data_IF_208516467172
#
_entry.id   IF_208516467172
#
_cell.length_a   1.000
_cell.length_b   1.000
_cell.length_c   1.000
_cell.angle_alpha   90.00
_cell.angle_beta   90.00
_cell.angle_gamma   90.00
#
_symmetry.space_group_name_H-M   'P 1'
#
loop_
_entity.id
_entity.type
_entity.pdbx_description
1 polymer ?
#
# COMPACT_ATOMS: atom_id res chain seq x y z
N UNK A 1 -36.44 -40.29 7.97
CA UNK A 1 -37.84 -40.49 9.24
C UNK A 1 -37.20 -38.88 9.31
N UNK A 2 -38.76 -37.90 8.80
CA UNK A 2 -39.59 -37.68 9.55
C UNK A 2 -39.35 -36.47 10.47
N UNK A 3 -39.93 -35.14 9.67
CA UNK A 3 -40.74 -34.26 10.60
C UNK A 3 -39.65 -33.24 11.50
N UNK A 4 -40.11 -31.98 11.79
CA UNK A 4 -41.26 -31.56 11.91
C UNK A 4 -41.05 -29.65 11.25
N UNK A 5 -41.33 -29.24 10.24
CA UNK A 5 -41.96 -28.07 9.75
C UNK A 5 -42.98 -27.14 10.93
N UNK A 6 -41.89 -26.13 11.71
CA UNK A 6 -43.37 -24.86 11.78
C UNK A 6 -43.61 -23.96 11.08
N UNK A 7 -45.06 -24.22 10.37
CA UNK A 7 -45.53 -23.21 10.06
C UNK A 7 -46.13 -21.61 11.12
N UNK A 8 -45.89 -21.01 10.55
CA UNK A 8 -47.01 -19.75 11.57
C UNK A 8 -47.93 -18.64 10.52
N UNK A 9 -48.92 -19.54 9.86
CA UNK A 9 -49.89 -18.35 9.65
C UNK A 9 -49.91 -17.32 10.48
N UNK A 10 -50.02 -16.25 10.00
CA UNK A 10 -51.08 -15.39 10.04
C UNK A 10 -51.21 -14.38 9.03
N UNK A 11 -52.07 -13.62 8.60
CA UNK A 11 -52.25 -12.46 7.36
C UNK A 11 -52.45 -11.51 7.16
N UNK A 12 -52.51 -10.93 6.27
CA UNK A 12 -52.00 -9.30 5.97
C UNK A 12 -53.74 -8.35 5.86
N UNK A 13 -53.14 -7.05 6.67
CA UNK A 13 -53.23 -5.49 6.26
C UNK A 13 -52.83 -4.64 7.11
N UNK A 14 -52.02 -4.20 6.80
CA UNK A 14 -52.10 -2.78 5.95
C UNK A 14 -50.50 -2.02 5.62
N UNK A 15 -50.86 -1.81 4.35
CA UNK A 15 -49.90 -0.53 3.88
C UNK A 15 -49.65 0.51 4.03
N UNK A 16 -48.57 1.10 4.50
CA UNK A 16 -47.54 2.04 3.90
C UNK A 16 -46.88 3.03 4.69
N UNK A 17 -45.41 3.01 4.22
CA UNK A 17 -44.41 3.65 5.16
C UNK A 17 -43.41 3.09 4.79
N UNK A 18 -42.70 3.01 3.57
CA UNK A 18 -41.67 2.71 3.47
C UNK A 18 -40.44 3.74 3.64
N UNK A 19 -39.57 3.16 4.42
CA UNK A 19 -38.04 3.40 4.21
C UNK A 19 -37.26 2.03 4.11
N UNK A 20 -36.53 1.90 3.69
CA UNK A 20 -35.93 0.50 3.29
C UNK A 20 -34.45 0.39 4.11
N UNK A 21 -34.33 0.06 5.15
CA UNK A 21 -33.51 -1.15 5.51
C UNK A 21 -31.93 -0.32 5.62
N UNK A 22 -31.36 -0.17 6.92
CA UNK A 22 -29.85 -0.26 7.61
C UNK A 22 -30.34 -1.85 8.29
N UNK A 23 -29.78 -2.86 7.23
CA UNK A 23 -29.38 -3.91 7.75
C UNK A 23 -27.93 -4.74 8.22
N UNK A 24 -28.37 -5.75 9.00
CA UNK A 24 -27.68 -5.65 10.77
C UNK A 24 -26.18 -6.29 10.77
N UNK A 25 -25.24 -5.55 11.35
CA UNK A 25 -24.05 -6.16 12.31
C UNK A 25 -23.75 -7.87 11.88
N UNK A 26 -22.62 -7.52 11.42
CA UNK A 26 -21.55 -8.83 11.14
C UNK A 26 -21.70 -10.18 12.16
N UNK A 27 -22.31 -11.50 11.69
CA UNK A 27 -22.13 -12.14 12.84
C UNK A 27 -20.31 -12.83 12.21
N UNK A 28 -20.08 -12.74 13.03
CA UNK A 28 -18.63 -12.99 13.41
C UNK A 28 -19.04 -14.65 13.78
N UNK A 29 -18.14 -15.94 14.17
CA UNK A 29 -18.11 -16.20 14.83
C UNK A 29 -16.79 -15.67 15.92
N UNK A 30 -17.61 -15.53 17.16
CA UNK A 30 -16.94 -15.19 18.06
C UNK A 30 -16.34 -16.34 18.95
N UNK A 31 -15.01 -16.63 19.41
CA UNK A 31 -14.06 -17.56 20.70
C UNK A 31 -14.91 -16.61 21.85
N UNK A 32 -15.36 -17.10 22.54
CA UNK A 32 -15.30 -16.23 23.66
C UNK A 32 -13.94 -16.18 24.64
N UNK A 33 -14.08 -14.95 24.76
CA UNK A 33 -12.83 -14.55 25.58
C UNK A 33 -12.44 -13.02 26.03
N UNK A 34 -13.17 -12.23 27.23
CA UNK A 34 -12.93 -11.16 27.67
C UNK A 34 -12.42 -9.80 26.98
N UNK A 35 -13.51 -8.97 26.71
CA UNK A 35 -13.30 -7.18 26.27
C UNK A 35 -11.88 -7.00 26.65
N UNK A 36 -10.80 -6.64 26.94
CA UNK A 36 -9.83 -5.43 26.74
C UNK A 36 -9.95 -4.55 25.88
N UNK A 37 -9.90 -3.11 25.48
CA UNK A 37 -9.90 -2.33 24.90
C UNK A 37 -8.17 -2.77 24.16
N UNK A 38 -8.11 -3.39 23.19
CA UNK A 38 -7.04 -4.07 22.44
C UNK A 38 -6.33 -2.54 21.78
N UNK A 39 -5.08 -2.69 22.43
CA UNK A 39 -4.44 -1.73 21.66
C UNK A 39 -3.56 -1.94 20.28
N UNK A 40 -3.93 -0.48 19.12
CA UNK A 40 -3.38 -0.72 17.93
C UNK A 40 -1.98 -1.37 17.74
N UNK A 41 -2.04 -2.07 17.50
CA UNK A 41 -1.00 -3.80 17.28
C UNK A 41 -0.39 -3.68 15.91
N UNK A 42 0.63 -3.40 15.86
CA UNK A 42 1.93 -3.35 14.09
C UNK A 42 2.04 -4.63 14.28
N UNK A 43 2.26 -5.46 13.09
CA UNK A 43 2.72 -6.42 13.26
C UNK A 43 3.47 -6.45 11.10
N UNK A 44 4.99 -6.85 11.39
CA UNK A 44 5.73 -5.93 9.87
C UNK A 44 6.65 -8.00 9.60
N UNK A 45 6.36 -7.93 8.95
CA UNK A 45 6.99 -9.11 8.15
C UNK A 45 7.90 -9.01 6.90
N UNK A 46 8.78 -9.79 6.60
CA UNK A 46 9.71 -9.65 5.30
C UNK A 46 10.26 -11.11 4.42
N UNK A 47 10.13 -11.18 3.43
CA UNK A 47 10.83 -12.21 2.31
C UNK A 47 12.18 -11.26 2.26
N UNK A 48 13.10 -11.81 2.74
CA UNK A 48 14.53 -11.12 1.87
C UNK A 48 15.09 -12.54 0.44
N UNK A 49 15.88 -11.66 -0.20
CA UNK A 49 16.33 -12.90 -0.99
C UNK A 49 15.78 -11.85 -2.53
N UNK A 50 15.70 -12.96 -3.19
CA UNK A 50 15.39 -12.16 -5.43
C UNK A 50 14.42 -11.68 -4.94
N UNK A 51 13.31 -12.47 -3.96
CA UNK A 51 11.86 -11.67 -3.77
C UNK A 51 11.85 -10.77 -3.02
N UNK A 52 12.23 -9.48 -3.22
CA UNK A 52 11.39 -8.67 -1.59
C UNK A 52 10.25 -8.01 -1.62
N UNK A 53 9.50 -8.75 -0.70
CA UNK A 53 8.27 -8.32 0.27
C UNK A 53 8.24 -7.91 1.25
N UNK A 54 7.88 -7.05 1.72
CA UNK A 54 7.46 -6.63 2.83
C UNK A 54 5.86 -6.54 3.34
N UNK A 55 5.41 -6.97 4.40
CA UNK A 55 4.14 -7.00 4.46
C UNK A 55 4.00 -6.48 5.95
N UNK A 56 2.40 -5.55 5.91
CA UNK A 56 2.45 -5.19 7.15
C UNK A 56 0.51 -5.47 7.73
N UNK A 57 0.24 -5.77 8.64
CA UNK A 57 -0.59 -6.27 9.60
C UNK A 57 -1.00 -5.23 10.66
N UNK A 58 -1.67 -4.43 10.38
CA UNK A 58 -2.53 -3.55 11.94
C UNK A 58 -3.54 -3.61 12.15
N UNK A 59 -4.10 -3.60 13.37
CA UNK A 59 -5.17 -4.18 13.95
C UNK A 59 -5.45 -2.82 14.81
N UNK A 60 -6.61 -2.54 14.71
CA UNK A 60 -7.95 -1.56 15.87
C UNK A 60 -7.22 -0.45 15.68
N UNK A 61 -6.49 -0.03 14.25
CA UNK A 61 -5.67 1.71 14.11
C UNK A 61 -6.70 2.51 13.55
N UNK A 62 -7.00 3.48 14.03
CA UNK A 62 -7.36 4.98 13.92
C UNK A 62 -6.19 5.78 13.30
N UNK A 63 -5.00 5.46 12.64
CA UNK A 63 -4.14 6.43 12.28
C UNK A 63 -4.20 6.13 10.99
N UNK A 64 -4.23 7.56 10.58
CA UNK A 64 -3.87 8.38 9.14
C UNK A 64 -2.48 8.80 8.75
N UNK A 65 -2.50 8.47 7.22
CA UNK A 65 -1.75 9.22 6.34
C UNK A 65 -1.74 10.10 6.05
N UNK A 66 -0.66 11.00 6.10
CA UNK A 66 -0.69 11.70 5.18
C UNK A 66 -0.51 11.04 3.45
N UNK A 67 -0.92 12.06 2.24
CA UNK A 67 -1.22 11.81 0.80
C UNK A 67 0.87 11.34 0.71
N UNK A 68 1.01 10.33 0.35
CA UNK A 68 2.41 9.86 -0.18
C UNK A 68 2.71 9.10 -0.94
N UNK A 69 4.10 8.79 -1.42
CA UNK A 69 4.37 7.51 -2.62
C UNK A 69 5.49 6.45 -1.83
N UNK A 70 5.06 5.30 -2.70
CA UNK A 70 6.74 4.46 -2.64
C UNK A 70 6.79 3.79 -3.94
N UNK A 71 8.12 3.63 -3.89
CA UNK A 71 8.76 3.29 -5.24
C UNK A 71 8.36 1.70 -5.33
N UNK A 72 7.56 1.43 -4.59
CA UNK A 72 6.95 -0.51 -4.73
C UNK A 72 5.39 -0.56 -5.24
N UNK A 73 5.30 -1.45 -5.85
CA UNK A 73 3.70 -2.00 -5.97
C UNK A 73 3.80 -2.39 -4.78
N UNK A 74 1.72 -1.94 -4.72
CA UNK A 74 1.65 -2.36 -3.25
C UNK A 74 0.16 -2.86 -3.36
N UNK A 75 -0.50 -3.82 -2.37
CA UNK A 75 -1.56 -4.66 -2.59
C UNK A 75 -2.16 -3.88 -0.99
N UNK A 76 -3.06 -3.46 -0.84
CA UNK A 76 -3.72 -3.64 0.39
C UNK A 76 -4.64 -3.61 0.95
N UNK A 77 -5.24 -5.03 1.57
CA UNK A 77 -6.78 -4.84 2.32
C UNK A 77 -6.65 -4.54 3.33
N UNK A 78 -8.82 -4.32 3.38
CA UNK A 78 -9.20 -3.97 4.43
C UNK A 78 -9.91 -4.90 5.03
N UNK A 79 -9.56 -5.47 6.40
CA UNK A 79 -10.56 -6.82 6.80
C UNK A 79 -11.16 -6.41 8.37
N UNK A 80 -11.05 -5.27 8.55
CA UNK A 80 -12.61 -4.74 9.42
C UNK A 80 -12.52 -3.20 8.87
N UNK A 81 -13.68 -2.67 9.35
CA UNK A 81 -14.03 -1.13 8.89
C UNK A 81 -14.03 -0.84 7.70
N UNK A 82 -14.32 0.47 7.31
CA UNK A 82 -14.45 1.12 6.16
C UNK A 82 -13.21 2.28 6.14
N UNK A 83 -12.73 2.37 5.09
CA UNK A 83 -11.69 3.55 4.57
C UNK A 83 -11.60 4.30 3.42
N UNK A 84 -11.31 5.73 3.68
CA UNK A 84 -11.58 6.60 2.49
C UNK A 84 -9.81 6.28 1.77
N UNK A 85 -9.82 5.54 0.49
CA UNK A 85 -9.00 5.54 -0.25
C UNK A 85 -8.92 6.69 -1.54
N UNK A 86 -7.81 7.23 -1.01
CA UNK A 86 -7.45 8.07 -2.20
C UNK A 86 -6.23 7.85 -3.00
N UNK A 87 -6.60 7.96 -4.50
CA UNK A 87 -5.25 7.25 -5.52
C UNK A 87 -5.29 8.09 -7.31
N UNK A 88 -4.22 8.55 -7.29
CA UNK A 88 -4.23 8.81 -8.86
C UNK A 88 -5.09 9.95 -9.04
N UNK A 89 -5.52 10.66 -7.95
CA UNK A 89 -6.46 11.80 -8.43
C UNK A 89 -8.46 11.46 -8.23
N UNK A 90 -7.96 9.84 -7.64
CA UNK A 90 -9.71 9.57 -7.69
C UNK A 90 -9.65 9.43 -6.31
N UNK A 91 -11.04 8.97 -5.66
CA UNK A 91 -11.61 8.56 -4.24
C UNK A 91 -12.46 7.55 -4.22
N UNK A 92 -12.53 6.54 -3.83
CA UNK A 92 -13.38 5.27 -3.12
C UNK A 92 -13.51 4.92 -1.95
N UNK A 93 -14.43 3.92 -1.43
CA UNK A 93 -14.26 3.17 -0.10
C UNK A 93 -14.08 2.13 -0.25
N UNK A 94 -13.67 1.80 0.61
CA UNK A 94 -13.13 -0.03 0.77
C UNK A 94 -13.45 -0.15 1.81
N UNK A 95 -14.34 -1.65 1.66
CA UNK A 95 -14.46 -2.24 3.12
C UNK A 95 -13.78 -3.84 3.11
N UNK A 96 -14.34 -4.56 3.76
CA UNK A 96 -14.29 -6.23 4.05
C UNK A 96 -14.43 -6.63 2.38
N UNK A 97 -13.64 -7.76 1.78
CA UNK A 97 -13.58 -8.21 0.53
C UNK A 97 -12.81 -7.07 -0.63
N UNK A 98 -12.35 -6.28 -0.48
CA UNK A 98 -11.63 -5.66 -1.83
C UNK A 98 -10.15 -5.46 -1.56
N UNK A 99 -9.72 -5.31 -2.43
CA UNK A 99 -8.12 -5.16 -2.70
C UNK A 99 -7.91 -3.18 -2.73
N UNK A 100 -6.70 -2.63 -2.20
CA UNK A 100 -6.25 -1.25 -2.79
C UNK A 100 -5.34 -2.03 -3.57
N UNK A 101 -4.99 -1.62 -5.12
CA UNK A 101 -4.04 -1.92 -6.08
C UNK A 101 -3.16 -0.40 -5.97
N UNK A 102 -1.85 -0.51 -5.53
CA UNK A 102 -1.03 0.84 -5.73
C UNK A 102 -0.25 0.81 -6.89
N UNK A 103 -0.01 1.57 -8.03
CA UNK A 103 0.69 1.00 -8.92
C UNK A 103 2.41 2.21 -8.03
N UNK A 104 3.58 1.74 -8.41
CA UNK A 104 4.76 2.40 -7.96
C UNK A 104 4.67 4.67 -8.34
N UNK A 105 5.42 4.75 -7.35
CA UNK A 105 5.22 6.28 -7.65
C UNK A 105 3.41 6.88 -7.95
N UNK A 106 2.75 6.08 -7.59
CA UNK A 106 1.45 6.66 -7.08
C UNK A 106 1.76 7.35 -5.74
N UNK A 107 0.99 8.69 -6.01
CA UNK A 107 0.25 8.99 -4.84
C UNK A 107 -0.95 8.76 -4.68
N UNK A 108 -1.08 8.62 -2.90
CA UNK A 108 -1.93 7.54 -2.49
C UNK A 108 -2.28 8.16 -0.85
N UNK A 109 -3.53 7.64 -0.12
CA UNK A 109 -3.80 7.51 1.14
C UNK A 109 -5.11 6.97 1.43
N UNK A 110 -4.68 6.34 2.46
CA UNK A 110 -6.23 4.98 3.07
C UNK A 110 -6.37 5.33 4.33
N UNK A 111 -7.43 6.28 4.22
CA UNK A 111 -7.59 6.23 5.86
C UNK A 111 -9.14 5.86 6.59
N UNK A 112 -9.13 5.70 7.80
CA UNK A 112 -10.46 5.32 8.31
C UNK A 112 -11.81 6.33 8.20
N UNK A 113 -12.88 5.90 7.48
CA UNK A 113 -13.98 7.00 7.64
C UNK A 113 -14.21 7.21 8.99
N UNK A 114 -14.78 8.71 9.28
CA UNK A 114 -14.98 9.08 10.55
C UNK A 114 -13.58 8.74 11.75
N UNK A 115 -14.46 8.49 13.04
CA UNK A 115 -13.79 7.85 14.37
C UNK A 115 -13.58 6.25 14.19
N UNK A 116 -13.92 5.67 13.33
CA UNK A 116 -14.13 4.25 13.50
C UNK A 116 -12.65 3.76 13.17
N UNK A 117 -11.93 2.53 13.45
CA UNK A 117 -10.67 1.83 13.66
C UNK A 117 -10.68 0.94 12.89
N UNK A 118 -10.03 0.34 11.90
CA UNK A 118 -9.54 -0.60 11.03
C UNK A 118 -8.66 -1.68 11.22
N UNK A 119 -9.19 -2.50 10.50
CA UNK A 119 -7.58 -3.45 10.88
C UNK A 119 -7.21 -4.00 9.20
N UNK A 120 -5.90 -3.97 9.01
CA UNK A 120 -6.04 -3.84 7.42
C UNK A 120 -4.54 -4.65 7.06
N UNK A 121 -4.25 -5.13 6.04
CA UNK A 121 -3.53 -5.51 5.81
C UNK A 121 -2.28 -4.61 4.36
N UNK A 122 -1.15 -4.94 4.18
CA UNK A 122 -0.32 -3.96 3.38
C UNK A 122 0.39 -4.63 2.70
N UNK A 123 0.91 -4.84 1.65
CA UNK A 123 2.09 -5.85 0.82
C UNK A 123 2.97 -4.86 -0.05
N UNK A 124 4.38 -4.62 0.44
CA UNK A 124 5.33 -4.04 -0.60
C UNK A 124 5.73 -4.73 -1.45
N UNK A 125 5.67 -4.31 -2.53
CA UNK A 125 6.82 -5.41 -3.47
C UNK A 125 8.03 -4.94 -4.02
N UNK A 126 9.01 -5.11 -4.37
CA UNK A 126 10.25 -4.68 -5.61
C UNK A 126 9.46 -4.89 -7.26
N UNK A 127 10.12 -4.05 -7.44
CA UNK A 127 9.15 -3.27 -8.48
C UNK A 127 10.20 -4.28 -9.95
N UNK A 128 11.39 -4.72 -9.36
CA UNK A 128 11.96 -5.16 -10.59
C UNK A 128 11.48 -7.11 -10.30
N UNK A 129 11.21 -7.43 -8.70
CA UNK A 129 11.11 -9.09 -8.43
C UNK A 129 9.53 -8.66 -9.79
N UNK A 130 8.59 -7.88 -9.47
CA UNK A 130 7.42 -7.60 -10.12
C UNK A 130 7.58 -7.71 -11.63
N UNK A 131 7.97 -7.08 -11.95
CA UNK A 131 8.81 -7.11 -13.99
C UNK A 131 9.30 -8.08 -13.98
N UNK A 132 10.05 -9.05 -12.93
CA UNK A 132 10.20 -10.42 -13.71
C UNK A 132 9.45 -11.74 -13.37
N UNK A 133 8.21 -11.27 -12.36
CA UNK A 133 6.57 -12.22 -12.54
C UNK A 133 6.39 -11.56 -14.02
N UNK A 134 6.01 -10.38 -14.37
CA UNK A 134 5.74 -9.89 -15.36
C UNK A 134 5.79 -10.53 -16.95
N UNK A 135 7.53 -10.38 -16.70
CA UNK A 135 8.41 -10.81 -17.90
C UNK A 135 8.36 -12.52 -18.71
N UNK A 136 7.49 -13.61 -17.06
CA UNK A 136 7.64 -14.59 -16.94
C UNK A 136 6.26 -15.01 -17.90
N UNK A 137 5.07 -13.92 -17.58
CA UNK A 137 3.72 -14.15 -18.06
C UNK A 137 3.47 -13.71 -20.33
N UNK A 138 4.09 -12.64 -19.91
CA UNK A 138 3.79 -11.46 -21.10
C UNK A 138 5.56 -11.25 -21.71
N UNK A 139 6.66 -11.87 -21.25
CA UNK A 139 8.21 -10.98 -21.74
C UNK A 139 8.26 -9.59 -21.77
N UNK A 140 7.50 -8.92 -21.11
CA UNK A 140 7.51 -7.88 -21.02
C UNK A 140 9.25 -7.13 -20.72
N UNK A 141 9.47 -6.10 -21.03
CA UNK A 141 11.00 -5.22 -20.54
C UNK A 141 10.30 -4.82 -19.27
N UNK A 142 9.35 -3.62 -18.98
CA UNK A 142 9.00 -2.84 -18.41
C UNK A 142 8.16 -3.27 -17.38
N UNK A 143 7.94 -2.50 -16.09
CA UNK A 143 6.88 -3.14 -15.21
C UNK A 143 5.08 -2.35 -15.64
N UNK A 144 4.23 -3.11 -15.97
CA UNK A 144 2.80 -3.04 -16.67
C UNK A 144 1.99 -2.47 -15.27
N UNK A 145 1.83 -1.59 -15.58
CA UNK A 145 0.82 -0.79 -14.17
C UNK A 145 -0.35 -1.58 -13.87
N UNK A 146 -1.07 -2.10 -13.48
CA UNK A 146 -2.25 -2.30 -12.92
C UNK A 146 -3.55 -1.58 -12.97
N UNK A 147 -4.73 -1.57 -14.16
CA UNK A 147 -5.63 -0.18 -14.79
C UNK A 147 -6.50 -0.15 -13.46
N UNK A 148 -7.07 -1.32 -12.43
CA UNK A 148 -7.75 -1.36 -11.32
C UNK A 148 -7.44 -0.34 -9.85
N UNK A 149 -7.77 0.78 -9.96
CA UNK A 149 -7.34 1.07 -8.26
C UNK A 149 -8.14 0.22 -6.81
N UNK A 150 -9.01 -0.23 -7.38
CA UNK A 150 -9.62 -1.53 -6.40
C UNK A 150 -10.35 -2.77 -7.26
N UNK A 151 -9.81 -3.88 -6.76
CA UNK A 151 -9.92 -5.10 -7.19
C UNK A 151 -11.27 -6.03 -6.12
N UNK A 152 -12.62 -5.54 -6.33
CA UNK A 152 -13.84 -6.24 -6.02
C UNK A 152 -13.50 -7.21 -6.63
N UNK A 153 -12.86 -8.98 -5.76
CA UNK A 153 -13.01 -10.46 -6.06
C UNK A 153 -12.37 -10.99 -5.32
N UNK A 154 -13.41 -12.06 -4.55
CA UNK A 154 -13.79 -12.52 -3.03
C UNK A 154 -12.71 -13.73 -3.00
N UNK A 155 -12.49 -14.33 -4.25
CA UNK A 155 -11.49 -15.41 -4.60
C UNK A 155 -10.14 -15.09 -4.03
N UNK A 156 -9.80 -13.74 -5.59
CA UNK A 156 -8.11 -13.05 -4.49
C UNK A 156 -8.28 -12.26 -3.54
N UNK A 157 -9.14 -11.80 -3.03
CA UNK A 157 -9.07 -11.45 -1.55
C UNK A 157 -9.03 -12.30 -0.47
N UNK A 158 -9.66 -13.96 -0.81
CA UNK A 158 -9.50 -14.57 0.64
C UNK A 158 -7.88 -15.34 0.20
N UNK A 159 -7.46 -15.29 -0.98
CA UNK A 159 -5.83 -15.55 -1.43
C UNK A 159 -5.20 -14.77 -0.71
N UNK A 160 -5.65 -13.55 -0.96
CA UNK A 160 -4.14 -12.40 -0.78
C UNK A 160 -4.36 -12.60 1.15
N UNK A 161 -5.00 -12.68 1.82
CA UNK A 161 -5.69 -12.95 3.13
C UNK A 161 -4.66 -13.94 3.23
N UNK A 162 -5.06 -15.24 3.07
CA UNK A 162 -4.07 -16.64 3.37
C UNK A 162 -2.57 -16.60 2.73
N UNK A 163 -2.12 -15.78 2.15
CA UNK A 163 -0.98 -15.48 1.88
C UNK A 163 -0.13 -14.30 2.83
N UNK A 164 -1.11 -13.70 3.36
CA UNK A 164 -0.22 -12.78 4.14
C UNK A 164 -0.45 -13.54 5.39
N UNK A 165 -1.33 -14.30 5.90
CA UNK A 165 -1.32 -15.23 7.21
C UNK A 165 0.15 -16.01 6.81
N UNK A 166 0.13 -16.90 5.78
CA UNK A 166 1.52 -17.39 5.42
C UNK A 166 2.60 -17.12 6.20
N UNK A 167 2.79 -15.97 5.40
CA UNK A 167 3.85 -14.81 4.94
C UNK A 167 4.53 -14.19 6.23
N UNK A 168 3.13 -13.80 7.92
CA UNK A 168 3.48 -13.39 8.85
C UNK A 168 4.26 -15.06 9.68
N UNK A 169 3.96 -16.56 9.59
CA UNK A 169 3.39 -17.72 10.25
C UNK A 169 4.46 -18.56 10.19
N UNK A 170 4.66 -18.60 8.46
CA UNK A 170 5.97 -19.54 8.20
C UNK A 170 7.54 -18.98 8.20
N UNK A 171 8.24 -19.76 8.76
CA UNK A 171 9.48 -19.75 8.35
C UNK A 171 10.50 -20.28 7.11
N UNK A 172 9.50 -21.23 6.45
CA UNK A 172 9.72 -22.06 4.96
C UNK A 172 9.81 -21.05 4.25
N UNK A 173 11.20 -20.61 3.49
CA UNK A 173 11.23 -19.35 2.46
C UNK A 173 10.70 -20.20 1.13
N UNK A 174 11.12 -21.10 0.60
CA UNK A 174 10.41 -21.74 -0.84
C UNK A 174 8.85 -21.66 -0.85
N UNK A 175 8.24 -22.25 0.03
CA UNK A 175 6.59 -22.11 -0.29
C UNK A 175 6.10 -20.58 -0.12
N UNK A 176 6.75 -19.57 0.73
CA UNK A 176 6.09 -18.24 0.87
C UNK A 176 6.67 -17.82 0.04
N UNK A 177 7.49 -17.96 -0.95
CA UNK A 177 7.89 -17.32 -2.10
C UNK A 177 7.32 -17.68 -3.14
N UNK A 178 6.60 -19.34 -3.37
CA UNK A 178 5.88 -19.80 -4.46
C UNK A 178 4.41 -19.21 -4.14
N UNK A 179 3.92 -18.93 -3.25
CA UNK A 179 2.57 -18.81 -2.45
C UNK A 179 1.96 -17.31 -2.80
N UNK A 180 3.40 -16.87 -2.68
CA UNK A 180 3.36 -15.35 -2.65
C UNK A 180 3.65 -14.41 -4.44
N UNK A 181 4.60 -15.64 -5.25
CA UNK A 181 4.42 -15.91 -6.70
C UNK A 181 3.03 -16.17 -7.43
N UNK A 182 2.47 -17.22 -7.06
CA UNK A 182 0.92 -17.33 -7.37
C UNK A 182 0.06 -16.24 -7.52
N UNK A 183 -0.08 -15.71 -6.15
CA UNK A 183 -1.15 -14.60 -5.93
C UNK A 183 -0.93 -12.97 -6.85
N UNK A 184 0.36 -12.78 -6.94
CA UNK A 184 0.70 -11.53 -7.62
C UNK A 184 0.77 -12.22 -9.55
N UNK A 185 1.23 -13.08 -9.23
CA UNK A 185 0.70 -13.80 -10.99
C UNK A 185 -0.75 -13.45 -11.42
N UNK A 186 -1.50 -14.09 -10.39
CA UNK A 186 -3.29 -14.27 -10.32
C UNK A 186 -3.68 -12.63 -10.31
N UNK A 187 -3.21 -11.52 -9.77
CA UNK A 187 -3.72 -10.25 -9.91
C UNK A 187 -3.12 -9.63 -10.96
N UNK A 188 -2.02 -10.05 -11.40
CA UNK A 188 -1.50 -9.18 -12.81
C UNK A 188 -2.52 -9.74 -13.79
N UNK A 189 -2.50 -11.25 -13.65
CA UNK A 189 -3.53 -12.10 -15.23
C UNK A 189 -4.52 -10.93 -15.04
N UNK A 190 -5.27 -10.90 -13.91
CA UNK A 190 -6.50 -10.10 -14.12
C UNK A 190 -6.83 -8.62 -14.13
N UNK A 191 -5.67 -8.00 -13.50
CA UNK A 191 -5.43 -6.61 -13.61
C UNK A 191 -5.03 -5.29 -14.59
N UNK A 192 -3.86 -6.16 -15.39
CA UNK A 192 -2.51 -5.76 -16.00
C UNK A 192 -3.53 -6.01 -17.40
N UNK A 193 -3.13 -4.91 -18.34
CA UNK A 193 -3.42 -5.27 -19.63
C UNK A 193 -2.32 -5.16 -20.72
N UNK A 194 -1.63 -6.47 -21.18
CA UNK A 194 -0.33 -6.42 -22.18
C UNK A 194 -0.16 -5.18 -23.33
N UNK A 195 -0.76 -4.24 -23.20
CA UNK A 195 -0.84 -3.21 -24.58
C UNK A 195 0.22 -2.29 -24.70
N UNK A 196 1.14 -2.60 -25.52
CA UNK A 196 2.14 -1.62 -25.78
C UNK A 196 1.64 -0.11 -25.47
N UNK A 197 1.21 0.38 -24.24
CA UNK A 197 0.95 1.69 -23.53
C UNK A 197 1.58 2.54 -24.49
N UNK A 198 1.26 3.38 -25.58
CA UNK A 198 1.48 4.89 -26.82
C UNK A 198 2.22 5.95 -25.81
N UNK A 199 1.61 5.73 -24.54
CA UNK A 199 1.69 7.23 -23.80
C UNK A 199 2.50 6.44 -22.44
N UNK A 200 3.82 6.47 -22.72
CA UNK A 200 5.01 6.54 -22.09
C UNK A 200 4.64 7.94 -21.20
N UNK A 201 5.16 8.51 -19.70
CA UNK A 201 5.21 9.54 -19.61
C UNK A 201 6.34 9.76 -20.49
N UNK A 202 6.76 11.40 -20.68
CA UNK A 202 7.34 11.59 -21.34
C UNK A 202 8.98 11.30 -21.14
N UNK A 203 9.60 11.12 -21.39
CA UNK A 203 10.97 10.58 -21.18
C UNK A 203 11.88 11.08 -20.62
N UNK A 204 11.40 12.44 -20.41
CA UNK A 204 12.05 13.85 -19.60
C UNK A 204 11.82 13.49 -18.20
N UNK A 205 9.99 13.42 -18.04
CA UNK A 205 9.67 13.18 -16.48
C UNK A 205 10.37 11.40 -15.81
N UNK A 206 10.59 10.54 -16.31
CA UNK A 206 10.96 9.28 -15.81
C UNK A 206 12.42 9.99 -15.48
N UNK A 207 13.39 10.34 -16.68
CA UNK A 207 14.80 11.16 -16.03
C UNK A 207 15.01 12.23 -14.86
N UNK A 208 14.36 12.74 -14.66
CA UNK A 208 14.03 13.52 -13.35
C UNK A 208 13.99 12.81 -12.47
N UNK A 209 12.71 11.77 -12.71
CA UNK A 209 12.55 10.74 -11.05
C UNK A 209 13.79 10.02 -11.10
N UNK A 210 13.98 9.56 -12.17
CA UNK A 210 15.68 8.45 -11.39
C UNK A 210 17.16 9.85 -10.92
N UNK A 211 17.21 10.60 -11.77
CA UNK A 211 17.38 11.69 -10.83
C UNK A 211 17.40 12.27 -9.68
N UNK A 212 16.07 12.49 -9.34
CA UNK A 212 15.94 12.62 -7.74
C UNK A 212 15.75 12.17 -6.76
N UNK A 213 15.73 10.37 -7.61
CA UNK A 213 15.85 9.01 -6.86
C UNK A 213 17.02 8.68 -6.55
N UNK A 214 18.16 9.39 -6.92
CA UNK A 214 19.44 9.15 -6.97
C UNK A 214 20.60 9.91 -6.02
N UNK A 215 21.40 9.37 -5.22
CA UNK A 215 22.72 10.06 -4.60
C UNK A 215 21.53 11.04 -3.10
N UNK A 216 20.98 10.47 -2.67
CA UNK A 216 19.49 11.30 -2.06
C UNK A 216 20.32 11.84 -0.53
N UNK A 217 21.68 11.46 0.06
CA UNK A 217 22.20 12.12 0.97
C UNK A 217 22.80 13.50 0.16
N UNK A 218 23.41 13.71 -0.93
CA UNK A 218 23.17 15.11 -1.30
C UNK A 218 22.29 16.14 -1.60
N UNK A 219 22.27 17.07 -1.22
CA UNK A 219 21.19 18.43 -1.23
C UNK A 219 21.06 18.67 -2.80
N UNK A 220 20.28 18.55 -3.33
CA UNK A 220 19.98 18.69 -4.87
C UNK A 220 18.96 20.00 -4.62
N UNK A 221 18.76 21.15 -5.67
CA UNK A 221 17.96 22.32 -5.59
C UNK A 221 17.02 22.02 -6.64
N UNK A 222 16.20 23.10 -6.74
CA UNK A 222 15.67 22.98 -8.03
C UNK A 222 15.67 23.62 -9.37
N UNK A 223 17.11 24.66 -8.97
CA UNK A 223 17.88 25.40 -9.44
C UNK A 223 19.03 24.86 -10.09
N UNK A 224 19.85 23.63 -9.16
CA UNK A 224 20.43 22.79 -10.03
C UNK A 224 19.75 21.74 -10.48
N UNK A 225 18.55 21.23 -10.64
CA UNK A 225 17.87 20.37 -11.33
C UNK A 225 17.07 20.73 -12.54
N UNK A 226 16.93 21.72 -12.79
CA UNK A 226 16.89 22.65 -13.49
C UNK A 226 17.58 23.19 -14.79
N UNK A 227 18.51 23.52 -14.16
CA UNK A 227 19.78 23.59 -14.72
C UNK A 227 20.25 22.63 -15.84
N UNK A 228 20.87 21.67 -15.01
CA UNK A 228 20.74 20.06 -15.79
C UNK A 228 19.87 19.67 -17.25
N UNK A 229 18.39 20.10 -17.10
CA UNK A 229 17.27 20.14 -17.92
C UNK A 229 17.47 21.06 -19.15
N UNK A 230 18.20 21.93 -18.70
CA UNK A 230 18.19 23.39 -19.75
C UNK A 230 16.86 23.81 -19.48
N UNK A 231 15.80 23.89 -18.32
CA UNK A 231 14.09 24.76 -18.43
C UNK A 231 14.00 25.35 -17.16
N UNK A 232 13.27 26.13 -17.49
CA UNK A 232 13.52 27.43 -16.06
C UNK A 232 12.85 26.24 -14.75
N UNK A 233 13.10 26.74 -13.47
CA UNK A 233 12.74 25.87 -12.43
C UNK A 233 10.91 26.17 -12.65
N UNK A 234 10.66 26.94 -12.33
CA UNK A 234 9.01 27.26 -11.98
C UNK A 234 8.76 26.08 -13.18
N UNK A 235 8.81 26.14 -14.83
CA UNK A 235 8.33 24.98 -15.82
C UNK A 235 8.55 24.02 -15.28
N UNK A 236 9.81 23.35 -14.69
CA UNK A 236 10.14 22.28 -14.06
C UNK A 236 9.24 22.00 -13.18
N UNK A 237 8.69 22.97 -12.25
CA UNK A 237 8.38 22.15 -10.93
C UNK A 237 6.50 22.23 -11.58
N UNK A 238 6.23 23.05 -12.44
CA UNK A 238 4.70 22.53 -12.65
C UNK A 238 4.67 21.76 -13.66
N UNK A 239 5.37 21.20 -14.32
CA UNK A 239 5.27 20.05 -15.19
C UNK A 239 5.86 18.64 -14.54
N UNK A 240 6.32 18.86 -13.34
CA UNK A 240 6.77 17.54 -12.48
C UNK A 240 5.59 17.42 -11.70
N UNK A 241 4.82 18.62 -11.10
CA UNK A 241 3.58 18.62 -10.63
C UNK A 241 2.56 17.68 -11.59
N UNK A 242 2.16 17.98 -12.41
CA UNK A 242 1.13 18.13 -13.60
C UNK A 242 1.36 16.41 -13.72
N UNK A 243 2.41 15.72 -13.87
CA UNK A 243 3.13 14.38 -14.51
C UNK A 243 2.38 13.58 -12.75
N UNK A 244 2.86 14.13 -11.63
CA UNK A 244 3.07 12.97 -10.60
C UNK A 244 2.63 13.54 -9.82
N UNK A 245 1.42 14.18 -9.63
CA UNK A 245 1.12 15.14 -8.31
C UNK A 245 1.84 16.15 -7.72
N UNK A 246 3.18 15.71 -7.14
CA UNK A 246 3.56 16.32 -6.53
C UNK A 246 4.80 17.04 -6.72
N UNK A 247 5.45 17.80 -5.74
CA UNK A 247 6.87 18.62 -6.00
C UNK A 247 7.65 17.98 -6.24
N UNK A 248 8.99 18.33 -6.82
CA UNK A 248 10.29 17.75 -6.96
C UNK A 248 10.84 17.50 -5.74
N UNK A 249 10.75 18.38 -4.71
CA UNK A 249 11.01 18.20 -3.07
C UNK A 249 10.33 16.95 -2.51
N UNK A 250 8.67 16.74 -2.59
CA UNK A 250 8.60 16.03 -2.33
C UNK A 250 8.27 14.62 -2.67
N UNK A 251 8.64 14.60 -4.20
CA UNK A 251 8.73 13.07 -4.12
C UNK A 251 10.18 12.77 -4.05
N UNK A 252 11.16 13.75 -3.83
CA UNK A 252 12.53 12.95 -3.24
C UNK A 252 12.74 12.68 -2.03
N UNK A 253 11.61 13.31 -0.97
CA UNK A 253 11.46 13.09 0.47
C UNK A 253 10.74 11.97 0.44
N UNK A 254 9.80 11.10 -0.41
CA UNK A 254 9.39 10.15 -0.72
C UNK A 254 10.60 8.80 -0.72
N UNK A 255 11.55 9.30 -1.82
CA UNK A 255 12.97 8.52 -2.02
C UNK A 255 13.59 8.49 -0.78
N UNK A 256 13.77 9.40 0.17
CA UNK A 256 14.69 9.37 1.43
C UNK A 256 13.78 9.01 2.23
N UNK A 257 12.68 8.45 2.72
CA UNK A 257 12.08 7.99 3.44
C UNK A 257 11.81 5.93 2.95
N UNK A 258 11.80 5.84 1.65
CA UNK A 258 11.75 4.28 1.31
C UNK A 258 13.55 4.44 1.52
N UNK A 259 14.59 4.93 1.36
CA UNK A 259 15.58 4.14 1.64
C UNK A 259 15.78 4.01 3.26
N UNK A 260 15.20 5.10 3.43
CA UNK A 260 15.20 4.91 5.37
C UNK A 260 14.84 3.83 5.84
N UNK A 261 13.41 3.35 4.99
CA UNK A 261 13.36 1.91 5.97
C UNK A 261 14.06 0.62 5.76
N UNK A 262 15.37 1.01 4.33
CA UNK A 262 15.97 -0.20 3.83
C UNK A 262 17.14 -0.43 5.09
N UNK A 263 17.61 0.80 5.45
CA UNK A 263 18.57 1.18 6.26
C UNK A 263 18.04 0.59 7.95
N UNK A 264 17.03 1.06 8.34
CA UNK A 264 16.37 0.61 9.68
C UNK A 264 16.49 -0.51 9.74
N UNK A 265 15.49 -1.77 8.56
CA UNK A 265 15.69 -2.75 8.27
C UNK A 265 16.87 -3.54 8.44
N UNK A 266 18.04 -2.70 7.73
CA UNK A 266 19.54 -3.53 8.45
C UNK A 266 19.78 -3.20 9.50
N UNK A 267 19.20 -3.20 10.65
CA UNK A 267 19.54 -2.58 12.24
C UNK A 267 20.20 -1.26 12.26
N UNK A 268 20.30 -0.61 11.42
CA UNK A 268 21.11 1.00 11.49
C UNK A 268 20.33 1.60 12.24
N UNK A 269 20.87 2.61 13.55
CA UNK A 269 20.24 3.24 14.16
C UNK A 269 19.48 4.86 13.15
N UNK A 270 18.40 5.06 13.71
CA UNK A 270 17.58 6.31 12.94
C UNK A 270 18.64 7.40 12.95
N UNK A 271 19.59 7.66 14.06
CA UNK A 271 20.14 8.84 13.68
C UNK A 271 21.17 8.42 12.69
N UNK A 272 22.23 7.65 12.56
CA UNK A 272 23.01 7.66 11.35
C UNK A 272 21.96 7.36 9.73
N UNK A 273 20.88 6.81 9.98
CA UNK A 273 19.86 6.39 8.54
C UNK A 273 19.35 8.13 8.14
N UNK A 274 19.38 9.15 9.66
CA UNK A 274 18.94 9.92 8.96
C UNK A 274 20.10 10.92 7.71
N UNK A 275 20.98 10.75 8.51
CA UNK A 275 22.25 11.33 7.60
C UNK A 275 22.77 10.78 6.38
N UNK A 276 22.69 9.24 6.35
CA UNK A 276 23.22 8.79 4.79
C UNK A 276 21.47 9.12 4.22
N UNK A 277 20.61 9.08 4.39
CA UNK A 277 18.79 9.12 3.48
C UNK A 277 19.38 11.07 3.48
N UNK A 278 20.04 11.91 3.71
CA UNK A 278 19.95 13.31 3.55
C UNK A 278 19.14 14.10 4.26
N UNK A 279 18.51 13.70 5.32
CA UNK A 279 17.82 14.36 6.00
C UNK A 279 18.92 15.10 6.81
N UNK A 280 18.23 16.74 7.40
CA UNK A 280 18.89 17.75 8.47
C UNK A 280 19.13 16.56 9.50
N UNK A 281 18.95 15.96 10.32
CA UNK A 281 19.01 15.41 11.29
C UNK A 281 17.96 14.61 11.71
N UNK A 282 18.18 13.60 13.20
CA UNK A 282 17.03 12.61 13.35
C UNK A 282 15.37 13.01 13.72
N UNK A 283 15.83 14.14 13.79
CA UNK A 283 14.48 14.86 14.20
C UNK A 283 13.30 15.28 13.03
N UNK A 284 14.22 15.62 12.08
CA UNK A 284 13.42 15.66 10.75
C UNK A 284 13.21 14.28 9.79
N UNK A 285 14.13 13.02 10.07
CA UNK A 285 13.75 12.03 9.67
C UNK A 285 12.42 11.28 10.33
N UNK A 286 12.50 11.43 11.62
CA UNK A 286 11.21 11.18 12.39
C UNK A 286 9.78 11.51 12.23
N UNK A 287 9.63 13.45 11.98
CA UNK A 287 8.46 13.98 11.80
C UNK A 287 7.90 13.12 10.07
N UNK A 288 9.15 13.51 9.49
CA UNK A 288 8.57 12.60 7.82
C UNK A 288 8.35 11.54 7.34
N UNK A 289 8.72 10.42 8.52
CA UNK A 289 8.61 8.90 8.41
C UNK A 289 7.50 8.88 8.95
N UNK A 290 7.11 9.51 10.42
CA UNK A 290 6.01 9.02 10.96
C UNK A 290 4.44 9.23 10.43
N UNK A 291 4.83 10.56 9.50
CA UNK A 291 4.03 11.05 8.85
C UNK A 291 3.22 10.04 7.76
N UNK A 292 4.13 9.38 6.81
CA UNK A 292 4.12 8.60 5.74
C UNK A 292 4.08 7.28 6.32
N UNK A 293 4.53 6.72 7.50
CA UNK A 293 4.37 5.25 7.49
C UNK A 293 3.76 5.05 8.71
N UNK A 294 3.19 5.88 9.51
CA UNK A 294 2.54 5.66 10.77
C UNK A 294 3.02 5.30 11.70
N UNK A 295 4.36 5.06 11.96
CA UNK A 295 5.30 4.47 13.32
C UNK A 295 6.51 5.20 13.35
N UNK A 296 7.01 5.18 14.36
CA UNK A 296 8.48 5.91 14.28
C UNK A 296 9.53 5.30 13.93
N UNK A 297 10.79 5.73 13.29
CA UNK A 297 11.68 5.12 13.03
C UNK A 297 12.40 4.24 14.00
N UNK A 298 12.53 3.90 14.69
CA UNK A 298 12.53 3.50 15.93
C UNK A 298 11.55 1.62 15.82
N UNK A 299 9.92 2.47 16.52
CA UNK A 299 9.28 1.34 16.16
C UNK A 299 9.83 0.38 14.52
N UNK A 300 9.48 1.00 13.70
CA UNK A 300 9.88 0.36 12.72
C UNK A 300 10.87 -0.64 12.70
N UNK A 301 12.28 -0.15 12.94
CA UNK A 301 13.15 -0.74 13.16
C UNK A 301 13.45 -2.00 14.04
N UNK A 302 12.39 -1.99 14.81
CA UNK A 302 12.58 -2.67 16.50
C UNK A 302 11.48 -4.09 15.81
N UNK A 303 10.63 -3.76 14.56
CA UNK A 303 9.01 -4.67 14.27
C UNK A 303 10.17 -5.69 13.92
N UNK A 304 11.69 -5.63 12.77
CA UNK A 304 12.27 -6.57 12.05
C UNK A 304 13.33 -6.80 12.48
N UNK A 305 14.45 -7.05 13.87
CA UNK A 305 14.63 -7.39 14.92
C UNK A 305 14.26 -8.27 15.56
#
# INVERSE_FOLDING_TARGET
MIATACRCLLSPSEADGMIPGSAPCCRLFVLPGIRSPTMSKEQFFSLSGPTFAEGRRSTNSGRHYKLHMHRTFSIGAVDCGEVLYQVAGQEARLGPGTLALINPDTLHSCNPVGHEKRNYYMLYLDVNWCRQVQTSIWQSKKFIQVKETALDNERIYRQYIETMELLAKSNKQPVREARLTELVQTIFLRTCEPTISLSDPPLQIERLKQQLGSNLAHHLTLEQLAATHRINPYTLLRQFKAATGITPHAFRLNCRIDLAKKILRAGIEPSVAALECGFFDQSHLHRHFKAMTTVTPKEYQVNFT
#
